data_IF_799686257450
#
_entry.id   IF_799686257450
#
_cell.length_a   1.000
_cell.length_b   1.000
_cell.length_c   1.000
_cell.angle_alpha   90.00
_cell.angle_beta   90.00
_cell.angle_gamma   90.00
#
_symmetry.space_group_name_H-M   'P 1'
#
loop_
_entity.id
_entity.type
_entity.pdbx_description
1 polymer ?
#
# COMPACT_ATOMS: atom_id res chain seq x y z
N UNK A 1 -5.48 -16.34 -28.79
CA UNK A 1 -5.20 -14.85 -28.63
C UNK A 1 -4.59 -14.61 -27.17
N UNK A 2 -3.91 -14.42 -27.16
CA UNK A 2 -3.12 -14.40 -25.51
C UNK A 2 -3.28 -13.19 -24.76
N UNK A 3 -4.22 -13.42 -23.69
CA UNK A 3 -4.31 -12.64 -22.56
C UNK A 3 -2.91 -12.28 -22.79
N UNK A 4 -2.50 -10.44 -22.34
CA UNK A 4 -1.22 -9.82 -21.75
C UNK A 4 -2.08 -9.40 -20.38
N UNK A 5 -2.16 -10.06 -19.83
CA UNK A 5 -2.37 -9.67 -18.22
C UNK A 5 -1.75 -8.82 -17.52
N UNK A 6 -2.05 -7.73 -17.76
CA UNK A 6 -0.84 -6.58 -17.30
C UNK A 6 -0.88 -6.36 -15.56
N UNK A 7 -0.09 -7.47 -15.20
CA UNK A 7 0.11 -7.28 -13.83
C UNK A 7 1.05 -6.36 -13.70
N UNK A 8 0.08 -5.13 -13.27
CA UNK A 8 1.24 -4.03 -12.16
C UNK A 8 1.59 -4.49 -10.60
N UNK A 9 2.83 -5.20 -10.62
CA UNK A 9 3.29 -5.50 -9.61
C UNK A 9 4.91 -5.77 -9.83
N UNK A 10 5.41 -4.24 -9.93
CA UNK A 10 6.81 -4.12 -9.39
C UNK A 10 6.93 -4.47 -7.92
N UNK A 11 6.43 -5.29 -6.74
CA UNK A 11 6.35 -5.61 -5.96
C UNK A 11 8.04 -6.48 -5.69
N UNK A 12 8.75 -5.49 -5.93
CA UNK A 12 10.12 -6.25 -5.78
C UNK A 12 10.53 -7.47 -4.63
N UNK A 13 9.69 -8.19 -4.73
CA UNK A 13 9.62 -9.28 -3.49
C UNK A 13 10.92 -9.54 -2.45
N UNK A 14 11.47 -8.70 -1.63
CA UNK A 14 12.37 -8.86 -0.82
C UNK A 14 11.90 -9.92 -0.03
N UNK A 15 12.35 -11.29 0.01
CA UNK A 15 12.58 -11.99 0.54
C UNK A 15 13.46 -11.45 1.84
N UNK A 16 13.47 -11.46 2.73
CA UNK A 16 14.33 -10.92 3.85
C UNK A 16 14.20 -12.37 4.80
N UNK A 17 15.56 -12.88 4.75
CA UNK A 17 16.27 -14.43 4.98
C UNK A 17 16.61 -13.83 6.27
N UNK A 18 15.57 -14.02 7.33
CA UNK A 18 15.86 -13.92 8.70
C UNK A 18 16.73 -15.48 8.96
N UNK A 19 18.10 -15.39 8.78
CA UNK A 19 18.65 -15.95 9.87
C UNK A 19 19.06 -15.94 11.20
N UNK A 20 18.18 -16.89 11.86
CA UNK A 20 18.32 -16.78 13.34
C UNK A 20 19.98 -18.03 13.14
N UNK A 21 20.81 -17.36 14.00
CA UNK A 21 22.21 -17.60 14.90
C UNK A 21 21.77 -16.98 16.54
N UNK A 22 21.36 -18.65 16.61
CA UNK A 22 21.77 -18.53 18.35
C UNK A 22 22.87 -18.51 18.12
N UNK A 23 23.85 -17.82 19.48
CA UNK A 23 24.83 -18.03 20.15
C UNK A 23 24.43 -17.33 21.48
N UNK A 24 24.83 -18.35 22.24
CA UNK A 24 24.44 -18.56 24.32
C UNK A 24 25.64 -17.51 24.86
N UNK A 25 25.74 -17.21 26.38
CA UNK A 25 26.43 -17.09 27.31
C UNK A 25 26.69 -15.78 27.53
N UNK A 26 26.47 -15.47 28.86
CA UNK A 26 27.29 -15.00 30.06
C UNK A 26 26.95 -13.52 30.62
N UNK A 27 26.25 -13.38 31.33
CA UNK A 27 26.48 -12.50 32.54
C UNK A 27 27.31 -11.52 32.83
N UNK A 28 27.20 -10.53 32.80
CA UNK A 28 27.34 -9.40 34.05
C UNK A 28 26.80 -8.59 34.38
N UNK A 29 26.49 -8.22 35.77
CA UNK A 29 26.02 -6.93 36.39
C UNK A 29 26.70 -6.12 36.61
N UNK A 30 26.05 -4.51 36.14
CA UNK A 30 26.77 -3.86 36.68
C UNK A 30 25.45 -2.90 36.53
N UNK A 31 25.02 -2.30 37.61
CA UNK A 31 24.36 -1.15 37.91
C UNK A 31 24.53 0.59 37.57
N UNK A 32 23.75 0.76 36.59
CA UNK A 32 24.33 2.24 36.54
C UNK A 32 23.22 3.26 35.94
N UNK A 33 22.72 4.03 37.50
CA UNK A 33 22.15 4.90 37.17
C UNK A 33 21.25 5.48 36.43
N UNK A 34 19.48 5.42 36.92
CA UNK A 34 19.07 6.42 36.32
C UNK A 34 19.06 7.61 35.88
N UNK A 35 18.88 7.61 34.09
CA UNK A 35 18.92 8.98 34.04
C UNK A 35 17.20 9.15 33.39
N UNK A 36 16.28 9.28 34.09
CA UNK A 36 15.28 9.32 33.63
C UNK A 36 15.39 11.23 32.61
N UNK A 37 15.52 11.10 31.71
CA UNK A 37 15.34 11.96 30.66
C UNK A 37 14.14 11.60 29.47
N UNK A 38 13.12 12.38 30.15
CA UNK A 38 12.02 12.06 29.29
C UNK A 38 11.77 12.75 28.09
N UNK A 39 12.62 11.96 27.30
CA UNK A 39 12.69 12.38 25.80
C UNK A 39 11.04 12.28 24.77
N UNK A 40 10.69 13.93 24.78
CA UNK A 40 9.92 14.15 23.88
C UNK A 40 9.86 13.18 22.53
N UNK A 41 9.06 11.96 22.56
CA UNK A 41 9.02 11.52 20.97
C UNK A 41 8.71 12.38 19.98
N UNK A 42 9.57 12.80 19.66
CA UNK A 42 8.82 13.44 18.85
C UNK A 42 8.10 12.63 17.56
N UNK A 43 7.24 12.69 16.93
CA UNK A 43 6.79 12.00 15.84
C UNK A 43 7.41 11.55 14.79
N UNK A 44 7.53 10.14 13.97
CA UNK A 44 7.44 10.10 13.02
C UNK A 44 6.69 10.50 12.15
N UNK A 45 7.46 11.91 11.07
CA UNK A 45 6.39 12.49 9.79
C UNK A 45 7.52 12.18 8.73
N UNK A 46 6.46 11.78 7.64
CA UNK A 46 6.86 11.60 6.61
C UNK A 46 6.40 12.44 5.10
N UNK A 47 7.03 12.56 4.59
CA UNK A 47 6.34 13.68 3.53
C UNK A 47 7.30 13.13 1.68
N UNK A 48 6.25 12.51 1.06
CA UNK A 48 6.20 11.65 -0.35
C UNK A 48 7.49 13.17 -0.83
N UNK A 49 8.22 12.98 -1.68
CA UNK A 49 9.21 13.63 -2.49
C UNK A 49 10.23 14.92 -1.38
N UNK A 50 10.11 14.33 -0.22
CA UNK A 50 11.31 14.94 0.40
C UNK A 50 13.06 14.61 0.13
N UNK A 51 13.70 15.44 -0.07
CA UNK A 51 15.25 15.37 -0.48
C UNK A 51 16.07 14.19 0.33
N UNK A 52 16.81 13.12 0.22
CA UNK A 52 17.44 12.23 1.08
C UNK A 52 17.98 12.86 2.00
N UNK A 53 18.78 14.14 1.70
CA UNK A 53 19.19 14.47 2.83
C UNK A 53 18.86 15.13 3.50
N UNK A 54 17.82 15.47 3.42
CA UNK A 54 16.68 16.17 4.68
C UNK A 54 16.58 15.30 5.24
N UNK A 55 15.78 14.63 4.96
CA UNK A 55 14.98 12.99 5.16
C UNK A 55 16.19 12.26 6.59
N UNK A 56 17.45 12.16 5.98
CA UNK A 56 18.42 11.00 6.72
C UNK A 56 18.64 12.29 7.61
N UNK A 57 18.74 13.61 7.47
CA UNK A 57 18.99 14.55 8.76
C UNK A 57 18.51 14.54 9.82
N UNK A 58 17.14 14.51 9.01
CA UNK A 58 15.98 14.72 10.19
C UNK A 58 15.88 13.42 11.07
N UNK A 59 15.91 12.22 10.36
CA UNK A 59 15.78 11.06 11.00
C UNK A 59 16.66 10.74 12.16
N UNK A 60 17.97 10.94 11.51
CA UNK A 60 19.12 11.18 12.50
C UNK A 60 19.02 12.02 13.51
N UNK A 61 18.73 12.93 13.33
CA UNK A 61 18.41 13.93 14.76
C UNK A 61 17.46 13.62 15.84
N UNK A 62 16.20 12.47 15.33
CA UNK A 62 15.11 12.15 16.40
C UNK A 62 15.76 10.25 16.98
N UNK A 63 17.21 10.34 16.44
CA UNK A 63 17.90 8.56 16.88
C UNK A 63 16.89 8.11 16.14
N UNK A 64 17.38 7.38 14.82
CA UNK A 64 16.55 6.66 13.98
C UNK A 64 18.00 6.32 13.07
N UNK A 65 18.27 4.99 12.89
CA UNK A 65 19.44 4.50 12.24
C UNK A 65 18.53 4.28 11.14
N UNK A 66 18.84 4.82 10.27
CA UNK A 66 18.65 4.42 8.44
C UNK A 66 19.76 3.62 7.50
N UNK A 67 18.99 2.69 7.22
CA UNK A 67 19.48 1.79 6.00
C UNK A 67 19.61 2.60 4.78
N UNK A 68 20.61 2.57 4.24
CA UNK A 68 20.63 2.97 2.37
C UNK A 68 21.47 1.90 1.50
N UNK A 69 20.66 1.57 0.63
CA UNK A 69 21.37 0.53 -0.11
C UNK A 69 20.45 1.19 -1.67
N UNK A 70 22.21 1.47 -2.29
CA UNK A 70 22.46 2.29 -3.52
C UNK A 70 22.73 0.94 -4.57
N UNK A 71 21.47 0.59 -5.67
CA UNK A 71 21.69 -0.09 -6.75
C UNK A 71 21.85 -0.09 -7.56
N UNK A 72 23.10 -0.29 -8.69
CA UNK A 72 23.51 -0.06 -10.12
C UNK A 72 22.65 0.22 -10.63
N UNK A 73 21.24 -0.40 -10.74
CA UNK A 73 19.94 0.56 -11.51
C UNK A 73 19.49 2.02 -11.13
N UNK A 74 20.38 2.41 -10.72
CA UNK A 74 19.88 3.90 -10.52
C UNK A 74 18.91 4.10 -9.03
N UNK A 75 18.52 2.80 -8.59
CA UNK A 75 17.47 3.29 -7.47
C UNK A 75 18.51 3.18 -5.85
N UNK A 76 17.84 3.92 -5.36
CA UNK A 76 18.15 4.15 -3.82
C UNK A 76 17.02 4.01 -3.19
N UNK A 77 17.59 3.25 -1.88
CA UNK A 77 16.53 2.44 -0.79
C UNK A 77 16.66 3.24 0.35
N UNK A 78 15.71 3.93 1.08
CA UNK A 78 16.37 4.21 2.46
C UNK A 78 15.17 3.55 3.42
N UNK A 79 15.79 2.81 4.65
CA UNK A 79 15.44 1.73 5.49
C UNK A 79 15.34 1.73 6.58
N UNK A 80 14.33 1.81 7.40
CA UNK A 80 13.93 2.02 8.80
C UNK A 80 12.93 1.15 9.20
N UNK A 81 14.11 -0.19 10.08
CA UNK A 81 13.60 -0.99 10.82
C UNK A 81 12.80 -1.01 12.37
N UNK A 82 11.54 -1.17 12.99
CA UNK A 82 11.02 -1.11 14.35
C UNK A 82 11.14 -2.29 14.86
N UNK A 83 12.05 -3.03 15.78
CA UNK A 83 11.30 -4.47 16.42
C UNK A 83 10.26 -4.65 17.01
N UNK A 84 9.65 -5.59 17.30
CA UNK A 84 8.51 -5.74 18.11
C UNK A 84 8.93 -4.58 19.74
N UNK A 85 7.64 -3.98 20.40
CA UNK A 85 8.36 -3.24 21.76
C UNK A 85 8.94 -2.06 21.13
N UNK A 86 9.13 -1.04 19.69
CA UNK A 86 10.02 -0.30 20.07
C UNK A 86 9.06 0.11 18.56
N UNK A 87 7.66 -0.05 17.75
CA UNK A 87 7.08 0.08 16.81
C UNK A 87 6.72 1.24 17.86
N UNK A 88 6.35 2.03 16.17
CA UNK A 88 5.99 3.91 16.04
C UNK A 88 4.22 4.11 15.12
N UNK A 89 3.67 4.88 15.72
CA UNK A 89 3.02 6.00 14.64
C UNK A 89 3.77 6.53 14.20
N UNK A 90 3.85 6.81 12.87
CA UNK A 90 4.14 7.19 11.73
C UNK A 90 2.98 8.13 11.11
N UNK A 91 3.39 9.39 11.09
CA UNK A 91 2.39 10.34 10.59
C UNK A 91 3.30 11.42 9.21
N UNK A 92 2.13 10.55 8.35
CA UNK A 92 1.97 11.03 6.45
C UNK A 92 1.50 12.18 6.63
N UNK A 93 2.28 13.51 5.91
CA UNK A 93 1.78 14.60 5.70
C UNK A 93 1.57 15.00 4.69
N UNK A 94 0.26 14.79 3.99
CA UNK A 94 -0.10 15.81 3.03
C UNK A 94 -1.12 16.40 2.80
N UNK A 95 -0.98 17.79 3.97
CA UNK A 95 -2.08 18.94 3.69
C UNK A 95 -3.46 17.98 4.45
N UNK A 96 -4.52 18.52 4.02
CA UNK A 96 -5.76 18.29 4.31
C UNK A 96 -5.33 16.34 4.35
N UNK A 97 -5.40 15.89 4.02
CA UNK A 97 -5.19 14.75 3.81
C UNK A 97 -4.36 13.63 4.85
N UNK A 98 -3.60 14.52 5.82
CA UNK A 98 -2.47 14.21 6.56
C UNK A 98 -3.14 12.73 7.18
N UNK A 99 -2.02 11.83 7.77
CA UNK A 99 -2.55 10.72 8.47
C UNK A 99 -1.79 9.89 9.32
N UNK A 100 -2.61 9.09 10.36
CA UNK A 100 -1.20 8.34 11.12
C UNK A 100 -1.33 6.90 10.51
N UNK A 101 -0.17 6.04 10.57
CA UNK A 101 -0.21 4.90 10.60
C UNK A 101 -0.60 4.09 11.54
N UNK A 102 -0.89 2.70 11.89
CA UNK A 102 -0.80 1.90 12.56
C UNK A 102 0.57 2.21 13.04
N UNK A 103 0.67 0.97 14.54
CA UNK A 103 2.53 1.14 14.61
C UNK A 103 3.06 -0.28 13.77
N UNK A 104 3.82 0.94 12.85
CA UNK A 104 5.19 0.18 11.66
C UNK A 104 6.02 -0.54 12.06
N UNK A 105 6.36 -1.53 11.36
CA UNK A 105 7.37 -2.37 11.68
C UNK A 105 8.36 -2.09 10.78
N UNK A 106 8.40 -1.23 9.52
CA UNK A 106 9.10 -0.92 8.85
C UNK A 106 8.88 -0.15 7.80
N UNK A 107 9.84 0.54 7.64
CA UNK A 107 9.97 1.51 6.28
C UNK A 107 10.92 1.66 5.20
N UNK A 108 10.59 2.08 4.06
CA UNK A 108 11.23 1.90 2.74
C UNK A 108 10.94 2.96 1.78
N UNK A 109 12.19 3.81 1.80
CA UNK A 109 11.59 5.02 0.77
C UNK A 109 12.74 4.80 -0.68
N UNK A 110 11.79 4.99 -1.75
CA UNK A 110 12.48 5.06 -2.99
C UNK A 110 12.86 6.32 -3.55
N UNK A 111 14.12 6.32 -4.11
CA UNK A 111 14.70 7.24 -4.88
C UNK A 111 14.71 6.34 -6.03
N UNK A 112 14.53 7.51 -7.26
CA UNK A 112 15.05 7.37 -8.50
C UNK A 112 16.07 8.22 -8.83
N UNK A 113 17.55 7.95 -9.47
CA UNK A 113 18.46 8.53 -9.82
C UNK A 113 18.57 9.50 -11.20
N UNK A 114 17.26 8.34 -11.94
CA UNK A 114 16.84 9.55 -13.40
C UNK A 114 16.54 10.50 -12.87
N UNK A 115 16.03 10.21 -11.96
CA UNK A 115 14.99 11.82 -11.68
C UNK A 115 14.70 12.28 -10.38
N UNK A 116 16.49 12.68 -9.55
CA UNK A 116 16.84 13.12 -8.39
C UNK A 116 16.18 14.44 -7.90
N UNK A 117 15.55 15.22 -8.53
CA UNK A 117 14.53 15.99 -8.18
C UNK A 117 13.20 16.06 -7.80
N UNK A 118 13.09 14.69 -8.05
CA UNK A 118 11.75 13.76 -7.30
C UNK A 118 12.01 13.53 -5.67
N UNK A 119 12.94 12.75 -5.30
CA UNK A 119 13.57 12.82 -4.13
C UNK A 119 13.19 11.49 -3.83
N UNK A 120 12.14 10.78 -2.33
CA UNK A 120 11.99 9.94 -2.22
C UNK A 120 10.42 10.01 -2.37
N UNK A 121 10.24 9.36 -3.73
CA UNK A 121 8.94 9.44 -4.48
C UNK A 121 7.88 8.21 -4.29
N UNK A 122 8.43 7.77 -3.54
CA UNK A 122 7.70 6.33 -3.22
C UNK A 122 8.27 5.71 -1.53
N UNK A 123 7.43 5.81 -0.89
CA UNK A 123 7.34 5.35 0.67
C UNK A 123 6.39 3.71 0.83
N UNK A 124 7.00 3.01 1.07
CA UNK A 124 6.80 1.86 1.86
C UNK A 124 6.41 1.52 3.17
N UNK A 125 4.94 1.37 3.80
CA UNK A 125 5.17 1.34 5.42
C UNK A 125 4.35 -0.34 5.31
N UNK A 126 5.45 -1.20 6.48
CA UNK A 126 4.62 -2.31 7.20
C UNK A 126 4.50 -1.86 8.15
N UNK A 127 3.09 -2.22 8.75
CA UNK A 127 2.70 -2.34 10.23
C UNK A 127 1.71 -3.44 10.55
N UNK A 128 1.15 -2.94 11.43
CA UNK A 128 0.82 -4.25 12.67
C UNK A 128 -0.83 -3.95 13.25
N UNK A 129 -1.47 -4.11 13.77
CA UNK A 129 -2.88 -4.03 14.67
C UNK A 129 -2.42 -3.64 15.69
N UNK A 130 -1.58 -3.92 16.51
CA UNK A 130 -0.38 -3.76 17.99
C UNK A 130 0.47 -4.53 17.99
N UNK A 131 1.36 -3.73 18.60
CA UNK A 131 2.77 -4.23 18.79
C UNK A 131 2.92 -5.52 19.80
N UNK A 132 2.14 -6.76 20.07
CA UNK A 132 1.75 -7.24 20.70
C UNK A 132 2.37 -8.80 20.01
N UNK A 133 2.65 -8.56 18.91
CA UNK A 133 2.73 -10.35 18.42
C UNK A 133 2.14 -11.29 18.27
N UNK A 134 1.20 -10.85 18.49
CA UNK A 134 -0.15 -11.92 18.86
C UNK A 134 -0.87 -11.90 17.27
N UNK A 135 -1.38 -13.32 17.42
CA UNK A 135 -2.34 -13.66 16.11
C UNK A 135 -3.84 -12.78 16.10
N UNK A 136 -4.58 -12.08 15.32
CA UNK A 136 -5.49 -11.32 15.03
C UNK A 136 -6.39 -12.49 14.81
N UNK A 137 -8.05 -12.40 15.79
CA UNK A 137 -8.67 -13.21 14.85
C UNK A 137 -9.00 -12.48 13.24
N UNK A 138 -9.50 -13.22 12.38
CA UNK A 138 -10.20 -12.68 11.23
C UNK A 138 -11.12 -11.75 10.67
N UNK A 139 -11.77 -11.65 12.16
CA UNK A 139 -13.29 -10.57 12.52
C UNK A 139 -12.52 -9.29 12.89
N UNK A 140 -11.30 -9.47 13.74
CA UNK A 140 -10.38 -8.20 14.35
C UNK A 140 -9.53 -7.72 13.54
N UNK A 141 -8.74 -8.68 12.43
CA UNK A 141 -7.97 -7.71 11.19
C UNK A 141 -9.20 -7.41 10.10
N UNK A 142 -10.18 -8.04 10.16
CA UNK A 142 -11.05 -7.10 9.13
C UNK A 142 -11.55 -5.83 9.58
N UNK A 143 -12.31 -5.79 11.24
CA UNK A 143 -12.67 -4.62 11.66
C UNK A 143 -11.65 -3.40 11.74
N UNK A 144 -10.22 -3.68 11.87
CA UNK A 144 -9.16 -3.11 12.21
C UNK A 144 -8.91 -2.43 10.26
N UNK A 145 -8.49 -3.21 9.45
CA UNK A 145 -8.37 -2.88 8.39
C UNK A 145 -9.39 -1.91 7.75
N UNK A 146 -10.22 -2.57 7.39
CA UNK A 146 -12.16 -1.66 7.04
C UNK A 146 -11.94 -0.16 7.92
N UNK A 147 -12.03 -0.79 9.27
CA UNK A 147 -11.83 0.93 9.74
C UNK A 147 -10.63 2.10 9.80
N UNK A 148 -9.44 1.47 8.94
CA UNK A 148 -8.54 2.09 8.64
C UNK A 148 -8.48 2.68 7.10
N UNK A 149 -9.23 2.15 6.37
CA UNK A 149 -10.12 2.54 5.11
C UNK A 149 -10.80 3.26 4.70
N UNK A 150 -11.71 3.46 5.89
CA UNK A 150 -13.18 4.26 6.55
C UNK A 150 -12.61 5.38 6.60
N UNK A 151 -11.46 5.08 7.58
CA UNK A 151 -10.87 6.92 8.19
C UNK A 151 -9.91 7.37 7.06
N UNK A 152 -9.42 6.61 6.24
CA UNK A 152 -8.71 7.38 4.96
C UNK A 152 -9.65 7.94 4.09
N UNK A 153 -10.90 7.18 3.95
CA UNK A 153 -12.19 7.67 3.27
C UNK A 153 -12.63 9.13 3.65
N UNK A 154 -12.97 8.98 5.41
CA UNK A 154 -12.96 10.34 5.71
C UNK A 154 -12.36 11.95 5.69
N UNK A 155 -11.07 11.43 5.32
CA UNK A 155 -10.14 12.35 5.35
C UNK A 155 -10.29 12.77 4.05
N UNK A 156 -10.90 12.33 3.14
CA UNK A 156 -10.74 12.67 1.83
C UNK A 156 -10.07 11.78 0.74
N UNK A 157 -9.55 11.15 1.05
CA UNK A 157 -9.09 9.67 0.31
C UNK A 157 -9.92 8.86 -0.68
N UNK A 158 -9.66 8.93 -1.87
CA UNK A 158 -10.75 8.74 -2.92
C UNK A 158 -10.56 7.13 -3.51
N UNK A 159 -11.57 6.20 -3.86
CA UNK A 159 -11.35 4.78 -4.45
C UNK A 159 -10.66 5.68 -5.73
N UNK A 160 -10.07 4.48 -5.93
CA UNK A 160 -9.01 4.29 -7.60
C UNK A 160 -9.56 2.77 -8.14
N UNK A 161 -10.46 3.62 -8.99
CA UNK A 161 -10.84 1.95 -10.01
C UNK A 161 -9.76 2.20 -11.41
N UNK A 162 -9.13 1.32 -11.38
CA UNK A 162 -7.78 1.07 -12.70
C UNK A 162 -8.95 1.66 -13.99
N UNK A 163 -8.30 2.09 -15.09
CA UNK A 163 -9.32 2.58 -16.22
C UNK A 163 -9.85 1.14 -17.37
N UNK A 164 -9.15 -0.13 -16.63
CA UNK A 164 -9.86 -1.07 -17.87
C UNK A 164 -10.41 -1.47 -16.93
N UNK A 165 -11.32 -1.60 -15.57
CA UNK A 165 -11.96 -2.16 -14.53
C UNK A 165 -13.50 -1.85 -14.26
N UNK A 166 -14.23 -2.46 -14.25
CA UNK A 166 -15.55 -1.81 -14.53
C UNK A 166 -16.13 -1.15 -12.92
N UNK A 167 -16.94 0.28 -13.54
CA UNK A 167 -17.40 1.09 -12.56
C UNK A 167 -18.61 0.24 -11.43
N UNK A 168 -18.08 -0.87 -10.77
CA UNK A 168 -19.37 -1.22 -9.50
C UNK A 168 -19.19 -0.57 -8.25
N UNK A 169 -20.38 -0.43 -7.74
CA UNK A 169 -20.57 -0.19 -6.37
C UNK A 169 -21.34 -0.72 -5.49
N UNK A 170 -21.43 -1.02 -4.18
CA UNK A 170 -21.92 -1.74 -3.07
C UNK A 170 -21.74 -3.14 -3.31
N UNK A 171 -22.32 -3.74 -2.66
CA UNK A 171 -21.76 -5.66 -2.34
C UNK A 171 -21.15 -6.59 -3.53
N UNK A 172 -21.83 -5.46 -4.82
CA UNK A 172 -21.40 -6.44 -6.41
C UNK A 172 -19.97 -5.87 -6.42
N UNK A 173 -19.34 -5.01 -6.31
CA UNK A 173 -17.62 -4.68 -5.99
C UNK A 173 -16.75 -6.06 -5.72
N UNK A 174 -17.52 -6.61 -4.45
CA UNK A 174 -16.80 -7.54 -3.78
C UNK A 174 -17.19 -9.41 -4.64
N UNK A 175 -18.50 -9.25 -4.75
CA UNK A 175 -19.03 -10.33 -5.36
C UNK A 175 -18.14 -10.61 -7.01
N UNK A 176 -17.73 -9.64 -7.75
CA UNK A 176 -16.88 -9.44 -8.76
C UNK A 176 -15.79 -9.94 -8.59
N UNK A 177 -15.24 -9.17 -7.15
CA UNK A 177 -13.47 -9.88 -6.79
C UNK A 177 -13.15 -11.31 -6.84
N UNK A 178 -14.69 -12.10 -6.11
CA UNK A 178 -14.45 -13.11 -6.11
C UNK A 178 -15.42 -14.60 -7.35
N UNK A 179 -15.56 -13.92 -8.20
CA UNK A 179 -16.07 -14.56 -9.16
C UNK A 179 -14.90 -14.76 -10.10
N UNK A 180 -13.82 -14.46 -10.51
CA UNK A 180 -12.77 -14.64 -11.35
C UNK A 180 -11.57 -14.03 -10.71
N UNK A 181 -11.15 -14.14 -9.26
CA UNK A 181 -10.09 -13.58 -8.94
C UNK A 181 -9.55 -12.47 -9.42
N UNK A 182 -10.40 -11.21 -9.49
CA UNK A 182 -9.73 -9.77 -10.10
C UNK A 182 -9.39 -9.40 -9.11
N UNK A 183 -8.42 -8.43 -9.44
CA UNK A 183 -7.65 -7.44 -8.95
C UNK A 183 -8.14 -6.38 -8.98
N UNK A 184 -9.80 -6.20 -8.17
CA UNK A 184 -10.15 -4.95 -8.46
C UNK A 184 -10.45 -3.79 -7.10
N UNK A 185 -10.22 -2.80 -7.25
CA UNK A 185 -10.56 -2.21 -6.10
C UNK A 185 -12.43 -2.27 -5.48
N UNK A 186 -12.67 -2.94 -4.06
CA UNK A 186 -13.76 -2.67 -4.10
C UNK A 186 -14.75 -1.21 -3.29
N UNK A 187 -15.79 -1.32 -3.41
CA UNK A 187 -16.54 -0.06 -2.90
C UNK A 187 -16.02 0.04 -1.27
N UNK A 188 -15.25 1.52 -0.88
CA UNK A 188 -14.91 1.71 0.52
C UNK A 188 -16.04 1.94 1.30
N UNK A 189 -17.37 2.40 1.13
CA UNK A 189 -18.45 2.42 1.55
C UNK A 189 -18.98 1.00 1.73
N UNK A 190 -18.55 -0.16 2.10
CA UNK A 190 -19.42 -1.63 2.27
C UNK A 190 -17.88 -2.47 2.69
N UNK A 191 -18.58 -2.86 3.57
CA UNK A 191 -17.77 -3.74 4.41
C UNK A 191 -17.97 -5.12 3.79
N UNK A 192 -17.05 -6.18 3.66
CA UNK A 192 -17.05 -7.62 3.10
C UNK A 192 -17.91 -8.15 4.57
N UNK A 193 -18.69 -9.32 4.89
CA UNK A 193 -18.93 -9.63 5.71
C UNK A 193 -17.41 -11.00 5.69
N UNK A 194 -17.68 -11.30 7.24
CA UNK A 194 -16.18 -12.31 7.10
C UNK A 194 -16.21 -13.58 6.10
N UNK A 195 -17.11 -13.87 6.21
CA UNK A 195 -17.05 -14.93 4.94
C UNK A 195 -16.43 -14.61 3.56
N UNK A 196 -16.57 -13.27 3.18
CA UNK A 196 -16.43 -12.66 1.96
C UNK A 196 -14.71 -12.20 1.76
N UNK A 197 -14.64 -11.68 3.32
CA UNK A 197 -13.04 -11.29 3.91
C UNK A 197 -12.38 -12.63 3.75
N UNK A 198 -12.84 -13.88 4.35
CA UNK A 198 -11.90 -15.32 4.49
C UNK A 198 -11.69 -15.73 2.60
N UNK A 199 -12.91 -15.14 1.54
CA UNK A 199 -12.50 -15.97 0.92
C UNK A 199 -11.81 -14.87 -0.42
N UNK A 200 -11.70 -13.85 0.03
CA UNK A 200 -11.00 -12.96 -0.44
C UNK A 200 -8.91 -13.39 -0.53
N UNK A 201 -8.23 -13.40 -1.53
CA UNK A 201 -7.08 -13.48 -1.48
C UNK A 201 -6.18 -12.80 -0.57
N UNK A 202 -4.92 -13.28 -0.29
CA UNK A 202 -3.96 -12.62 0.37
C UNK A 202 -3.30 -12.10 -0.61
N UNK A 203 -3.14 -10.75 -0.48
CA UNK A 203 -2.85 -9.57 -0.95
C UNK A 203 -3.41 -9.01 -1.56
N UNK A 204 -5.04 -8.63 -1.95
CA UNK A 204 -5.97 -8.03 -2.36
C UNK A 204 -5.46 -6.51 -2.23
N UNK A 205 -5.21 -5.68 -3.07
CA UNK A 205 -4.90 -4.30 -2.60
C UNK A 205 -6.15 -3.17 -3.14
N UNK A 206 -6.42 -2.21 -2.50
CA UNK A 206 -7.33 -0.80 -2.50
C UNK A 206 -6.16 0.04 -2.86
N UNK A 207 -6.57 0.18 -3.91
CA UNK A 207 -6.09 2.10 -4.43
C UNK A 207 -6.44 2.90 -3.98
N UNK A 208 -6.20 4.10 -3.72
CA UNK A 208 -7.00 5.45 -3.30
C UNK A 208 -6.36 6.43 -3.84
N UNK A 209 -6.22 7.98 -3.78
CA UNK A 209 -5.79 8.86 -4.59
C UNK A 209 -6.26 9.91 -3.55
N UNK A 210 -5.39 11.11 -3.20
CA UNK A 210 -5.97 11.92 -2.87
C UNK A 210 -4.71 13.34 -3.31
N UNK A 211 -5.40 14.09 -4.01
CA UNK A 211 -4.95 15.49 -5.04
C UNK A 211 -3.64 14.75 -5.60
N UNK A 212 -2.52 15.07 -5.47
CA UNK A 212 -1.39 14.30 -6.49
C UNK A 212 -0.66 12.69 -5.81
N UNK A 213 -1.63 12.42 -4.83
CA UNK A 213 -0.87 11.01 -4.24
C UNK A 213 -1.85 10.25 -4.90
N UNK A 214 -1.20 9.43 -4.94
CA UNK A 214 -2.10 7.24 -5.06
C UNK A 214 -0.96 6.62 -3.98
N UNK A 215 -2.28 5.58 -3.18
CA UNK A 215 -1.60 5.02 -2.42
C UNK A 215 -2.50 3.31 -2.48
N UNK A 216 -2.05 2.58 -2.36
CA UNK A 216 -1.93 0.93 -2.30
C UNK A 216 -1.88 0.56 -1.15
N UNK A 217 -3.41 0.19 -0.26
CA UNK A 217 -2.95 -0.84 0.56
C UNK A 217 -3.53 -2.10 0.70
N UNK A 218 -3.22 -2.98 1.69
CA UNK A 218 -2.85 -4.39 1.47
C UNK A 218 -2.72 -5.37 2.61
N UNK A 219 -2.78 -6.34 3.05
CA UNK A 219 -2.58 -7.27 3.88
C UNK A 219 -2.23 -8.31 3.52
N UNK A 220 -1.37 -9.04 4.22
CA UNK A 220 -1.09 -10.66 3.94
C UNK A 220 -1.54 -11.61 5.21
N UNK A 221 -2.03 -11.90 5.33
CA UNK A 221 -2.27 -13.39 6.08
C UNK A 221 -1.36 -14.67 6.07
N UNK A 222 -0.89 -14.91 7.28
CA UNK A 222 0.21 -16.06 7.38
C UNK A 222 -0.61 -17.20 8.36
N UNK A 223 -0.70 -18.06 8.12
CA UNK A 223 -0.87 -19.52 8.92
C UNK A 223 0.31 -19.95 9.50
N UNK A 224 0.47 -20.17 10.75
CA UNK A 224 1.00 -20.79 11.18
C UNK A 224 1.54 -22.13 11.13
N UNK A 225 2.65 -22.38 10.56
CA UNK A 225 3.14 -24.28 9.89
C UNK A 225 2.70 -25.01 11.01
N UNK A 226 3.15 -24.41 12.67
CA UNK A 226 2.47 -25.45 13.97
C UNK A 226 1.09 -25.89 13.85
N UNK A 227 0.32 -24.78 13.11
CA UNK A 227 -1.19 -25.04 13.26
C UNK A 227 -2.11 -26.37 12.05
N UNK A 228 -1.14 -26.74 11.95
CA UNK A 228 -1.46 -27.43 10.72
C UNK A 228 -2.01 -28.77 11.07
N UNK A 229 -2.58 -29.06 12.16
CA UNK A 229 -3.19 -30.21 13.07
C UNK A 229 -4.14 -29.41 13.84
N UNK A 230 -4.49 -28.04 13.79
CA UNK A 230 -5.27 -27.86 15.35
C UNK A 230 -6.72 -27.13 14.41
N UNK A 231 -7.93 -26.78 15.02
CA UNK A 231 -9.47 -26.22 14.31
C UNK A 231 -8.84 -25.20 13.32
N UNK A 232 -9.64 -25.65 11.99
CA UNK A 232 -9.13 -25.12 10.77
C UNK A 232 -9.44 -23.55 11.50
N UNK A 233 -8.91 -22.40 11.39
CA UNK A 233 -8.58 -21.11 10.80
C UNK A 233 -9.64 -20.17 11.37
N UNK A 234 -9.51 -19.74 12.96
CA UNK A 234 -10.04 -18.56 13.73
C UNK A 234 -9.50 -17.32 13.74
N UNK A 235 -7.67 -17.71 13.45
CA UNK A 235 -6.95 -16.41 13.99
C UNK A 235 -5.33 -16.50 12.78
N UNK A 236 -4.88 -15.49 12.30
CA UNK A 236 -3.63 -15.63 11.20
C UNK A 236 -2.95 -14.59 12.56
N UNK A 237 -1.68 -14.54 11.76
CA UNK A 237 -0.74 -13.36 11.42
C UNK A 237 -0.93 -12.48 10.35
N UNK A 238 -1.62 -11.19 10.48
CA UNK A 238 -1.81 -10.38 9.84
C UNK A 238 -0.76 -8.94 9.95
N UNK A 239 -0.32 -9.05 8.63
CA UNK A 239 0.37 -7.92 8.22
C UNK A 239 -0.41 -6.94 7.47
N UNK A 240 -0.20 -5.74 7.51
CA UNK A 240 -0.34 -4.53 7.04
C UNK A 240 0.69 -4.00 5.65
N UNK A 241 0.55 -3.42 4.64
CA UNK A 241 1.63 -2.55 4.01
C UNK A 241 0.56 -1.85 3.38
N UNK A 242 1.30 -0.70 3.50
CA UNK A 242 0.70 1.02 2.24
C UNK A 242 2.08 1.44 1.88
N UNK A 243 1.78 1.85 0.58
CA UNK A 243 2.56 2.38 -0.49
C UNK A 243 1.56 3.75 -0.59
N UNK A 244 3.01 4.03 -0.67
CA UNK A 244 2.65 6.12 -1.28
C UNK A 244 2.96 6.53 -2.17
N UNK A 245 2.77 6.67 -3.45
CA UNK A 245 3.55 7.33 -4.31
C UNK A 245 3.19 8.70 -5.23
N UNK A 246 3.69 9.24 -6.19
CA UNK A 246 3.24 10.81 -6.61
C UNK A 246 2.76 9.87 -7.84
N UNK A 247 1.92 11.01 -8.15
CA UNK A 247 0.81 11.05 -9.36
C UNK A 247 1.61 10.39 -10.60
N UNK A 248 3.01 11.02 -10.43
CA UNK A 248 3.72 11.04 -11.87
C UNK A 248 4.26 9.26 -11.93
N UNK A 249 4.91 9.23 -10.60
CA UNK A 249 5.24 7.59 -10.68
C UNK A 249 4.27 6.61 -10.72
N UNK A 250 3.09 7.23 -10.41
CA UNK A 250 2.01 6.07 -10.46
C UNK A 250 1.21 6.17 -12.03
N UNK A 251 1.10 6.96 -12.57
CA UNK A 251 1.42 6.80 -14.14
C UNK A 251 2.46 6.33 -14.99
N UNK A 252 3.63 6.87 -14.37
CA UNK A 252 5.03 5.73 -15.70
C UNK A 252 4.26 4.20 -15.57
N UNK A 253 3.51 3.68 -14.20
CA UNK A 253 3.17 2.37 -13.92
C UNK A 253 2.28 2.00 -15.14
N UNK A 254 1.52 2.74 -15.79
CA UNK A 254 1.02 2.48 -17.19
C UNK A 254 1.50 2.06 -18.47
N UNK A 255 3.18 2.96 -18.41
CA UNK A 255 3.64 3.05 -19.51
C UNK A 255 4.68 1.93 -19.65
N UNK A 256 4.54 1.35 -20.98
CA UNK A 256 5.90 0.57 -21.01
C UNK A 256 7.03 1.05 -20.91
N UNK A 257 8.23 0.39 -20.51
CA UNK A 257 9.67 0.78 -19.72
C UNK A 257 10.05 1.97 -20.87
N UNK A 258 9.84 1.56 -22.29
CA UNK A 258 10.81 2.58 -22.96
C UNK A 258 10.40 4.27 -22.95
N UNK A 259 8.83 4.28 -22.43
CA UNK A 259 8.06 5.15 -22.60
C UNK A 259 7.82 6.18 -21.08
N UNK A 260 8.26 5.53 -19.80
CA UNK A 260 8.38 5.96 -18.89
C UNK A 260 8.69 7.63 -18.84
N UNK A 261 9.40 7.73 -19.12
CA UNK A 261 10.26 9.68 -18.73
C UNK A 261 9.67 10.44 -19.86
N UNK A 262 8.67 10.11 -20.86
CA UNK A 262 7.95 10.82 -21.66
C UNK A 262 6.57 10.52 -21.20
N UNK A 263 6.00 9.59 -20.50
CA UNK A 263 4.71 9.31 -19.77
C UNK A 263 3.78 10.12 -20.42
N UNK A 264 3.77 11.63 -19.92
CA UNK A 264 2.88 12.59 -20.23
C UNK A 264 2.50 12.84 -22.07
N UNK A 265 3.56 12.15 -22.56
CA UNK A 265 3.44 12.45 -24.59
C UNK A 265 2.38 11.39 -24.16
N UNK A 266 2.67 9.99 -24.06
CA UNK A 266 1.84 8.69 -24.40
C UNK A 266 0.50 8.30 -23.65
N UNK A 267 0.33 9.42 -22.34
CA UNK A 267 -0.60 8.73 -21.48
C UNK A 267 -2.04 8.76 -21.81
N UNK A 268 -2.61 9.89 -23.00
CA UNK A 268 -3.81 9.54 -23.68
C UNK A 268 -3.85 8.32 -24.93
N UNK A 269 -2.84 7.74 -25.24
CA UNK A 269 -2.55 6.59 -26.41
C UNK A 269 -2.67 5.02 -25.73
N UNK A 270 -2.31 5.31 -24.66
CA UNK A 270 -2.27 4.17 -23.21
C UNK A 270 -3.34 3.94 -22.61
N UNK A 271 -4.02 5.20 -22.43
CA UNK A 271 -5.37 4.65 -21.35
C UNK A 271 -6.08 4.65 -22.24
N UNK A 272 -6.61 5.42 -23.34
CA UNK A 272 -7.68 4.95 -24.12
C UNK A 272 -8.07 3.55 -24.46
N UNK A 273 -7.34 2.51 -24.98
CA UNK A 273 -7.43 1.45 -24.75
C UNK A 273 -7.97 1.08 -23.55
N UNK A 274 -7.56 0.72 -22.77
CA UNK A 274 -8.28 0.52 -21.26
C UNK A 274 -9.59 0.87 -21.61
N UNK A 275 -9.80 2.44 -21.25
CA UNK A 275 -11.44 2.75 -21.15
C UNK A 275 -12.16 2.03 -22.25
N UNK A 276 -11.93 1.65 -23.12
CA UNK A 276 -12.05 0.91 -24.38
C UNK A 276 -12.88 -0.37 -23.87
N UNK A 277 -11.89 -0.96 -23.38
CA UNK A 277 -11.90 -2.23 -22.62
C UNK A 277 -12.98 -2.31 -21.17
N UNK A 278 -12.94 -1.37 -20.41
CA UNK A 278 -13.97 -1.08 -19.15
C UNK A 278 -15.59 -1.06 -19.90
N UNK A 279 -15.58 -0.66 -21.04
CA UNK A 279 -17.20 -0.48 -21.38
C UNK A 279 -17.67 -1.52 -22.20
N UNK A 280 -16.61 -2.18 -23.08
CA UNK A 280 -17.23 -3.57 -23.14
C UNK A 280 -17.08 -4.58 -21.92
N UNK A 281 -16.85 -4.76 -20.95
CA UNK A 281 -16.67 -5.68 -19.31
C UNK A 281 -18.03 -4.84 -18.64
N UNK A 282 -18.45 -3.76 -18.58
CA UNK A 282 -19.85 -3.16 -18.32
C UNK A 282 -20.91 -3.47 -19.23
N UNK A 283 -20.55 -3.20 -20.12
CA UNK A 283 -21.90 -4.09 -21.16
C UNK A 283 -22.41 -5.64 -20.84
N UNK A 284 -21.10 -6.32 -20.71
CA UNK A 284 -21.09 -7.66 -20.13
C UNK A 284 -21.80 -7.93 -18.85
N UNK A 285 -21.32 -7.31 -17.96
CA UNK A 285 -21.76 -7.38 -16.78
C UNK A 285 -22.88 -6.76 -16.76
N UNK A 286 -23.84 -6.09 -17.12
CA UNK A 286 -25.27 -5.03 -17.24
C UNK A 286 -25.84 -6.38 -17.54
N UNK A 287 -25.64 -7.29 -18.74
CA UNK A 287 -26.58 -8.76 -19.07
C UNK A 287 -26.48 -9.53 -18.33
N UNK A 288 -25.43 -9.74 -17.19
CA UNK A 288 -25.35 -10.71 -16.27
C UNK A 288 -26.15 -10.08 -14.61
N UNK A 289 -26.51 -8.56 -14.83
CA UNK A 289 -27.65 -8.24 -13.82
C UNK A 289 -26.62 -6.85 -12.75
N UNK A 290 -25.36 -6.96 -12.89
CA UNK A 290 -24.75 -5.68 -12.53
C UNK A 290 -25.01 -4.56 -12.58
N UNK A 291 -25.15 -3.74 -11.45
CA UNK A 291 -25.31 -2.20 -11.61
C UNK A 291 -23.95 -1.72 -11.91
N UNK A 292 -24.15 -0.47 -12.42
CA UNK A 292 -22.63 0.37 -13.38
C UNK A 292 -23.10 1.36 -12.22
N UNK A 293 -22.07 1.80 -11.33
CA UNK A 293 -22.01 2.95 -11.47
C UNK A 293 -21.52 4.58 -12.32
N UNK A 294 -21.96 5.26 -12.79
CA UNK A 294 -22.26 5.61 -13.51
C UNK A 294 -22.01 6.94 -12.83
N UNK A 295 -21.82 7.68 -11.80
CA UNK A 295 -21.91 8.57 -10.56
C UNK A 295 -20.25 8.53 -10.60
N UNK A 296 -19.72 7.12 -10.34
CA UNK A 296 -17.92 7.18 -10.50
C UNK A 296 -17.21 8.13 -11.75
N UNK A 297 -16.03 8.73 -11.12
CA UNK A 297 -15.15 9.64 -12.08
C UNK A 297 -13.99 9.11 -11.76
N UNK A 298 -12.84 8.78 -13.33
CA UNK A 298 -11.90 8.77 -12.72
C UNK A 298 -10.88 10.48 -12.52
N UNK A 299 -9.69 9.62 -11.25
CA UNK A 299 -8.85 11.34 -11.02
C UNK A 299 -8.48 11.65 -12.55
N UNK A 300 -8.43 12.90 -12.67
CA UNK A 300 -7.53 13.41 -13.18
C UNK A 300 -6.27 13.82 -13.38
N UNK A 301 -5.78 12.81 -13.90
CA UNK A 301 -3.84 12.26 -14.01
C UNK A 301 -3.19 12.94 -14.83
N UNK A 302 -3.72 13.37 -16.37
CA UNK A 302 -3.09 13.90 -17.09
C UNK A 302 -4.28 15.36 -18.38
N UNK A 303 -3.60 16.40 -18.31
CA UNK A 303 -4.97 16.95 -18.95
C UNK A 303 -5.66 16.49 -19.87
N UNK A 304 -5.19 15.86 -20.77
CA UNK A 304 -4.84 14.88 -22.03
C UNK A 304 -5.76 13.55 -21.68
N UNK A 305 -6.48 13.57 -20.50
CA UNK A 305 -7.13 12.42 -20.31
C UNK A 305 -7.85 11.78 -21.66
N UNK A 306 -8.36 10.69 -21.96
CA UNK A 306 -9.39 10.35 -22.64
C UNK A 306 -11.01 10.64 -22.16
N UNK A 307 -11.76 11.37 -22.70
CA UNK A 307 -13.00 12.28 -22.56
C UNK A 307 -13.60 10.69 -22.63
N UNK A 308 -14.28 10.22 -21.93
CA UNK A 308 -15.43 9.06 -21.77
C UNK A 308 -16.35 9.06 -23.08
N UNK A 309 -16.38 8.12 -23.96
CA UNK A 309 -17.63 8.41 -25.48
C UNK A 309 -18.88 8.38 -24.41
N UNK A 310 -19.52 9.18 -24.94
CA UNK A 310 -21.02 9.70 -24.97
C UNK A 310 -21.98 8.55 -25.13
#
# INVERSE_FOLDING_TARGET
MTNKLFTHSYSLLFILMLSITGCDTDTNKEESSRMNGNKSSQPLVFTVGEYPTDFIQRMKNIGQTIGVDRQPAGLNFYTIDFPQGTRKIAQIEHGPYSFDTPPVMGFMGTENMDFPESGINDLDFTFVRKDDGQKNTHEQAREFFMGYIKMLADLGWQRFISPSEPRLSGPQSYQYILEDDHYYVPDLNVEPNLKTWKAMENSHIWTLYADNLFMEIKYRRKQDPSDQNKTPDESAYYIFSLEITTKDEFAKGYMDFANRDTWQQHWASEIKPLKTLRYKIEAELRDKGYIIDTSYQDPIIHPNDPIEPD
#
